data_IF_968190668037
#
_entry.id   IF_968190668037
#
_cell.length_a   1.000
_cell.length_b   1.000
_cell.length_c   1.000
_cell.angle_alpha   90.00
_cell.angle_beta   90.00
_cell.angle_gamma   90.00
#
_symmetry.space_group_name_H-M   'P 1'
#
loop_
_entity.id
_entity.type
_entity.pdbx_description
1 polymer ?
2 non-polymer ?
3 water ?
#
# COMPACT_ATOMS: atom_id res chain seq x y z
N UNK A 2 -7.42 -1.12 -34.94
CA UNK A 2 -6.53 -0.03 -34.55
C UNK A 2 -6.10 -0.25 -33.11
N UNK A 3 -4.94 0.32 -32.76
CA UNK A 3 -4.46 0.33 -31.37
C UNK A 3 -5.22 1.38 -30.60
N UNK A 4 -5.96 0.95 -29.58
CA UNK A 4 -6.73 1.84 -28.73
C UNK A 4 -5.94 2.33 -27.53
N UNK A 5 -5.05 1.46 -27.02
CA UNK A 5 -4.22 1.78 -25.85
C UNK A 5 -2.99 0.89 -25.91
N UNK A 6 -1.87 1.39 -25.42
CA UNK A 6 -0.66 0.57 -25.41
C UNK A 6 0.26 1.11 -24.34
N UNK A 7 0.90 0.20 -23.61
CA UNK A 7 1.94 0.62 -22.67
C UNK A 7 2.92 -0.52 -22.51
N UNK A 8 4.18 -0.22 -22.23
CA UNK A 8 5.16 -1.30 -22.14
C UNK A 8 6.30 -0.82 -21.24
N UNK A 9 7.05 -1.77 -20.68
CA UNK A 9 8.17 -1.35 -19.83
C UNK A 9 8.79 -2.53 -19.10
N UNK A 10 9.31 -2.28 -17.90
CA UNK A 10 10.04 -3.33 -17.15
C UNK A 10 9.35 -3.49 -15.81
N UNK A 11 9.16 -4.74 -15.39
CA UNK A 11 8.54 -5.04 -14.10
C UNK A 11 9.53 -5.81 -13.22
N UNK A 12 9.28 -5.81 -11.92
CA UNK A 12 10.05 -6.63 -10.98
C UNK A 12 11.54 -6.31 -10.95
N UNK A 13 11.86 -5.02 -11.00
CA UNK A 13 13.26 -4.58 -10.93
C UNK A 13 13.60 -4.34 -9.45
N UNK A 14 14.40 -5.26 -8.88
CA UNK A 14 14.75 -5.17 -7.47
C UNK A 14 15.94 -4.21 -7.34
N UNK A 15 15.86 -3.31 -6.37
CA UNK A 15 16.92 -2.31 -6.16
C UNK A 15 17.24 -2.18 -4.68
N UNK A 16 18.53 -2.19 -4.33
CA UNK A 16 18.94 -1.90 -2.95
C UNK A 16 19.88 -0.69 -3.01
N UNK A 17 19.76 0.19 -2.04
CA UNK A 17 20.72 1.33 -1.93
C UNK A 17 21.13 1.48 -0.47
N UNK A 18 22.42 1.74 -0.25
CA UNK A 18 22.95 1.99 1.10
C UNK A 18 23.43 3.45 1.17
N UNK A 19 23.17 4.06 2.32
CA UNK A 19 23.72 5.38 2.67
C UNK A 19 24.69 5.17 3.83
N UNK A 20 25.89 5.75 3.72
CA UNK A 20 26.91 5.58 4.76
C UNK A 20 27.25 6.95 5.33
N UNK A 21 26.96 7.14 6.62
CA UNK A 21 27.32 8.38 7.27
C UNK A 21 28.81 8.35 7.59
N UNK A 22 29.53 9.25 6.94
CA UNK A 22 30.99 9.38 7.07
C UNK A 22 31.42 9.71 8.50
N UNK A 23 30.64 10.56 9.16
CA UNK A 23 30.94 11.02 10.53
C UNK A 23 30.70 9.92 11.57
N UNK A 24 29.46 9.45 11.63
CA UNK A 24 29.01 8.57 12.71
C UNK A 24 29.26 7.07 12.48
N UNK A 25 29.55 6.69 11.24
CA UNK A 25 29.71 5.27 10.88
C UNK A 25 28.39 4.54 10.66
N UNK A 26 27.28 5.23 10.87
CA UNK A 26 25.95 4.61 10.75
C UNK A 26 25.58 4.42 9.28
N UNK A 27 25.04 3.24 8.96
CA UNK A 27 24.62 2.93 7.59
C UNK A 27 23.11 2.72 7.59
N UNK A 28 22.45 3.10 6.50
CA UNK A 28 21.00 2.95 6.39
C UNK A 28 20.72 2.31 5.03
N UNK A 29 19.85 1.31 5.00
CA UNK A 29 19.60 0.62 3.71
C UNK A 29 18.13 0.82 3.27
N UNK A 30 17.93 0.77 1.97
CA UNK A 30 16.60 0.88 1.34
C UNK A 30 16.51 -0.22 0.31
N UNK A 31 15.40 -0.95 0.29
CA UNK A 31 15.24 -1.97 -0.74
C UNK A 31 13.83 -1.85 -1.30
N UNK A 32 13.73 -1.87 -2.62
CA UNK A 32 12.43 -1.66 -3.26
C UNK A 32 12.30 -2.58 -4.48
N UNK A 33 11.08 -2.74 -4.98
CA UNK A 33 10.85 -3.39 -6.28
C UNK A 33 10.10 -2.36 -7.14
N UNK A 34 10.60 -2.13 -8.34
CA UNK A 34 10.10 -1.04 -9.19
C UNK A 34 9.55 -1.57 -10.51
N UNK A 35 8.46 -0.95 -10.96
CA UNK A 35 7.86 -1.24 -12.26
C UNK A 35 7.66 0.10 -12.98
N UNK A 36 8.09 0.19 -14.24
CA UNK A 36 7.89 1.42 -15.04
C UNK A 36 7.28 1.02 -16.37
N UNK A 37 6.11 1.63 -16.69
CA UNK A 37 5.49 1.42 -18.01
C UNK A 37 5.36 2.78 -18.69
N UNK A 38 5.69 2.82 -19.98
CA UNK A 38 5.61 4.04 -20.78
C UNK A 38 4.46 4.01 -21.78
N UNK A 39 3.94 5.20 -22.11
CA UNK A 39 2.97 5.38 -23.21
C UNK A 39 3.43 6.53 -24.09
N UNK A 40 3.02 6.52 -25.35
CA UNK A 40 3.32 7.68 -26.21
C UNK A 40 3.06 7.34 -27.66
N UNK A 41 3.82 7.97 -28.55
CA UNK A 41 3.63 7.70 -29.98
C UNK A 41 4.41 6.45 -30.41
N UNK A 42 3.90 5.28 -29.99
CA UNK A 42 4.59 4.01 -30.18
C UNK A 42 3.75 2.99 -30.95
N UNK A 43 2.59 3.40 -31.46
CA UNK A 43 1.69 2.44 -32.12
C UNK A 43 2.34 1.69 -33.29
N UNK A 44 3.25 2.34 -34.03
CA UNK A 44 3.89 1.67 -35.16
C UNK A 44 4.81 0.49 -34.80
N UNK A 45 5.27 0.41 -33.54
CA UNK A 45 6.00 -0.79 -33.12
C UNK A 45 5.10 -2.01 -33.13
N UNK A 46 3.81 -1.79 -32.87
CA UNK A 46 2.82 -2.86 -32.88
C UNK A 46 2.31 -3.16 -34.29
N UNK A 47 2.05 -2.11 -35.07
CA UNK A 47 1.35 -2.29 -36.35
C UNK A 47 2.27 -2.49 -37.56
N UNK A 48 3.49 -1.95 -37.50
CA UNK A 48 4.40 -1.95 -38.65
C UNK A 48 5.76 -2.56 -38.37
N UNK A 49 5.93 -3.16 -37.19
CA UNK A 49 7.25 -3.67 -36.77
C UNK A 49 8.34 -2.61 -36.81
N UNK A 50 7.97 -1.39 -36.44
CA UNK A 50 8.90 -0.26 -36.43
C UNK A 50 9.50 -0.16 -35.04
N UNK A 51 10.67 -0.78 -34.83
CA UNK A 51 11.29 -0.69 -33.50
C UNK A 51 11.97 0.65 -33.19
N UNK A 52 12.03 1.56 -34.17
CA UNK A 52 12.75 2.83 -33.96
C UNK A 52 12.15 3.68 -32.86
N UNK A 53 10.85 3.46 -32.57
CA UNK A 53 10.14 4.22 -31.55
C UNK A 53 10.26 3.59 -30.15
N UNK A 54 10.90 2.42 -30.07
CA UNK A 54 11.00 1.68 -28.80
C UNK A 54 12.26 1.99 -27.99
N UNK A 55 12.06 2.49 -26.78
CA UNK A 55 13.13 2.56 -25.77
C UNK A 55 13.14 1.12 -25.22
N UNK A 56 14.21 0.37 -25.44
CA UNK A 56 14.23 -1.06 -25.04
C UNK A 56 13.94 -1.21 -23.54
N UNK A 57 13.23 -2.26 -23.15
CA UNK A 57 12.92 -2.43 -21.72
C UNK A 57 14.20 -2.59 -20.93
N UNK A 58 15.23 -3.21 -21.52
CA UNK A 58 16.54 -3.29 -20.87
C UNK A 58 17.10 -1.91 -20.51
N UNK A 59 16.92 -0.93 -21.41
CA UNK A 59 17.35 0.46 -21.14
C UNK A 59 16.55 1.12 -20.02
N UNK A 60 15.26 0.77 -19.90
CA UNK A 60 14.46 1.27 -18.81
C UNK A 60 15.05 0.75 -17.49
N UNK A 61 15.38 -0.54 -17.46
CA UNK A 61 16.06 -1.12 -16.28
C UNK A 61 17.35 -0.37 -15.94
N UNK A 62 18.22 -0.12 -16.93
CA UNK A 62 19.44 0.65 -16.68
C UNK A 62 19.14 2.02 -16.08
N UNK A 63 18.11 2.68 -16.61
CA UNK A 63 17.73 4.01 -16.16
C UNK A 63 17.29 4.03 -14.70
N UNK A 64 16.61 2.96 -14.28
CA UNK A 64 16.21 2.89 -12.88
C UNK A 64 17.46 2.85 -11.96
N UNK A 65 18.45 2.03 -12.29
CA UNK A 65 19.67 2.00 -11.46
C UNK A 65 20.44 3.32 -11.46
N UNK A 66 20.60 3.92 -12.64
CA UNK A 66 21.29 5.21 -12.79
C UNK A 66 20.58 6.30 -11.96
N UNK A 67 19.25 6.37 -12.07
CA UNK A 67 18.48 7.34 -11.32
C UNK A 67 18.62 7.13 -9.81
N UNK A 68 18.61 5.88 -9.37
CA UNK A 68 18.80 5.61 -7.95
C UNK A 68 20.21 5.98 -7.48
N UNK A 69 21.20 5.87 -8.36
CA UNK A 69 22.59 6.26 -8.01
C UNK A 69 22.70 7.78 -7.80
N UNK A 70 21.98 8.54 -8.62
CA UNK A 70 22.11 10.01 -8.64
C UNK A 70 21.12 10.81 -7.81
N UNK A 71 20.14 10.15 -7.20
CA UNK A 71 19.10 10.85 -6.47
C UNK A 71 18.75 10.13 -5.18
N UNK A 72 18.09 10.83 -4.26
CA UNK A 72 17.62 10.16 -3.06
C UNK A 72 16.52 9.17 -3.45
N UNK A 73 16.45 8.04 -2.76
CA UNK A 73 15.38 7.07 -3.08
C UNK A 73 14.21 7.18 -2.11
N UNK A 74 14.33 8.08 -1.13
CA UNK A 74 13.31 8.31 -0.13
C UNK A 74 12.96 9.82 -0.07
N UNK A 75 11.69 10.16 0.17
CA UNK A 75 10.51 9.27 0.24
C UNK A 75 10.22 8.73 -1.16
N UNK A 76 9.58 7.56 -1.26
CA UNK A 76 9.32 6.96 -2.59
C UNK A 76 8.46 7.82 -3.54
N UNK A 77 7.61 8.67 -2.98
CA UNK A 77 6.82 9.62 -3.76
C UNK A 77 7.72 10.55 -4.58
N UNK A 78 8.83 10.98 -3.95
CA UNK A 78 9.79 11.83 -4.66
C UNK A 78 10.57 11.03 -5.71
N UNK A 79 11.11 9.87 -5.32
CA UNK A 79 11.88 9.09 -6.27
C UNK A 79 11.04 8.71 -7.51
N UNK A 80 9.79 8.31 -7.27
CA UNK A 80 8.92 7.93 -8.38
C UNK A 80 8.64 9.11 -9.31
N UNK A 81 8.48 10.30 -8.72
CA UNK A 81 8.24 11.53 -9.52
C UNK A 81 9.47 11.91 -10.34
N UNK A 82 10.67 11.81 -9.75
CA UNK A 82 11.91 12.02 -10.52
C UNK A 82 12.05 11.04 -11.70
N UNK A 83 11.86 9.75 -11.42
CA UNK A 83 11.98 8.72 -12.43
C UNK A 83 10.98 8.89 -13.56
N UNK A 84 9.72 9.19 -13.24
CA UNK A 84 8.71 9.33 -14.29
C UNK A 84 8.95 10.56 -15.14
N UNK A 85 9.32 11.66 -14.48
CA UNK A 85 9.62 12.92 -15.18
C UNK A 85 10.78 12.74 -16.17
N UNK A 86 11.80 11.96 -15.78
CA UNK A 86 12.93 11.70 -16.65
C UNK A 86 12.48 11.21 -18.03
N UNK A 87 11.59 10.21 -18.06
CA UNK A 87 11.17 9.63 -19.34
C UNK A 87 10.41 10.59 -20.25
N UNK A 88 9.52 11.39 -19.68
CA UNK A 88 8.75 12.30 -20.54
C UNK A 88 9.59 13.50 -21.02
N UNK A 89 10.61 13.87 -20.25
CA UNK A 89 11.50 14.97 -20.68
C UNK A 89 12.56 14.52 -21.66
N UNK A 90 13.06 13.30 -21.48
CA UNK A 90 14.15 12.80 -22.32
C UNK A 90 13.68 12.41 -23.71
N UNK A 91 12.49 11.81 -23.81
CA UNK A 91 12.03 11.25 -25.08
C UNK A 91 10.84 12.05 -25.60
N UNK A 92 11.03 12.70 -26.73
CA UNK A 92 10.00 13.58 -27.27
C UNK A 92 8.66 12.86 -27.50
N UNK A 93 8.73 11.59 -27.90
CA UNK A 93 7.53 10.85 -28.30
C UNK A 93 6.89 10.06 -27.17
N UNK A 94 7.52 10.08 -25.99
CA UNK A 94 6.91 9.45 -24.80
C UNK A 94 6.16 10.52 -24.04
N UNK A 95 4.86 10.30 -23.83
CA UNK A 95 4.02 11.30 -23.20
C UNK A 95 3.48 10.95 -21.81
N UNK A 96 3.66 9.71 -21.35
CA UNK A 96 3.21 9.36 -19.98
C UNK A 96 4.13 8.28 -19.46
N UNK A 97 4.43 8.35 -18.16
CA UNK A 97 5.22 7.31 -17.50
C UNK A 97 4.46 6.90 -16.27
N UNK A 98 4.41 5.59 -16.02
CA UNK A 98 3.68 5.06 -14.89
C UNK A 98 4.66 4.30 -14.04
N UNK A 99 4.86 4.75 -12.79
CA UNK A 99 5.90 4.17 -11.93
C UNK A 99 5.27 3.60 -10.67
N UNK A 100 5.51 2.29 -10.41
CA UNK A 100 5.01 1.69 -9.19
C UNK A 100 6.22 1.25 -8.39
N UNK A 101 6.23 1.60 -7.10
CA UNK A 101 7.34 1.20 -6.20
C UNK A 101 6.76 0.49 -4.99
N UNK A 102 7.35 -0.65 -4.65
CA UNK A 102 7.03 -1.36 -3.42
C UNK A 102 8.27 -1.28 -2.53
N UNK A 103 8.13 -0.75 -1.33
CA UNK A 103 9.26 -0.64 -0.39
C UNK A 103 9.16 -1.75 0.64
N UNK A 104 10.29 -2.45 0.82
CA UNK A 104 10.39 -3.61 1.74
C UNK A 104 11.01 -3.13 3.05
N UNK A 105 10.57 -3.69 4.16
CA UNK A 105 11.10 -3.27 5.47
C UNK A 105 12.48 -3.83 5.79
N UNK A 106 13.42 -2.92 6.13
CA UNK A 106 14.68 -3.32 6.76
C UNK A 106 14.82 -2.42 7.98
N UNK A 107 14.45 -2.96 9.12
CA UNK A 107 14.38 -2.18 10.37
C UNK A 107 15.68 -2.38 11.14
N UNK A 108 16.26 -1.29 11.64
CA UNK A 108 17.52 -1.37 12.36
C UNK A 108 17.38 -2.29 13.59
N UNK A 109 18.34 -3.20 13.77
CA UNK A 109 18.35 -4.08 14.95
C UNK A 109 18.75 -3.32 16.21
N UNK A 110 18.12 -3.66 17.33
CA UNK A 110 18.58 -3.20 18.66
C UNK A 110 19.31 -4.37 19.29
N UNK A 111 20.57 -4.16 19.64
CA UNK A 111 21.40 -5.18 20.26
C UNK A 111 21.80 -4.62 21.63
N UNK A 112 21.44 -5.33 22.70
CA UNK A 112 21.74 -4.87 24.07
C UNK A 112 21.10 -3.51 24.37
N UNK A 113 19.91 -3.28 23.82
CA UNK A 113 19.19 -2.02 23.99
C UNK A 113 19.69 -0.83 23.18
N UNK A 114 20.73 -1.02 22.37
CA UNK A 114 21.25 0.06 21.54
C UNK A 114 21.10 -0.26 20.03
N UNK A 115 20.66 0.72 19.23
CA UNK A 115 20.58 0.57 17.75
C UNK A 115 21.91 0.26 17.09
N UNK A 116 21.94 -0.82 16.33
CA UNK A 116 23.17 -1.25 15.68
C UNK A 116 23.43 -0.43 14.42
N UNK A 117 24.70 -0.04 14.17
CA UNK A 117 25.02 0.81 13.01
C UNK A 117 24.81 0.21 11.60
N UNK A 118 24.79 -1.12 11.47
CA UNK A 118 24.73 -1.67 10.10
C UNK A 118 24.06 -3.05 10.01
N UNK A 119 23.14 -3.33 10.92
CA UNK A 119 22.44 -4.66 10.93
C UNK A 119 20.94 -4.44 11.00
N UNK A 120 20.19 -5.20 10.19
CA UNK A 120 18.77 -4.95 9.97
C UNK A 120 17.98 -6.24 9.97
N UNK A 121 16.69 -6.11 10.27
CA UNK A 121 15.79 -7.26 10.34
C UNK A 121 14.55 -6.95 9.50
N UNK A 122 14.02 -7.98 8.83
CA UNK A 122 12.75 -7.79 8.12
C UNK A 122 11.66 -8.07 9.16
N UNK A 123 11.06 -7.02 9.71
CA UNK A 123 9.92 -7.18 10.63
C UNK A 123 8.56 -7.15 9.92
N UNK A 124 8.16 -8.32 9.44
CA UNK A 124 6.92 -8.45 8.75
C UNK A 124 7.08 -7.95 7.35
N UNK A 125 6.09 -8.42 6.62
CA UNK A 125 5.94 -8.35 5.18
C UNK A 125 5.04 -7.17 4.81
N UNK A 126 4.70 -6.32 5.79
CA UNK A 126 3.99 -5.07 5.48
C UNK A 126 4.81 -4.24 4.49
N UNK A 127 4.13 -3.61 3.51
CA UNK A 127 4.81 -2.80 2.51
C UNK A 127 4.30 -1.35 2.56
N UNK A 128 5.15 -0.44 2.08
CA UNK A 128 4.74 0.92 1.78
C UNK A 128 4.92 1.08 0.26
N UNK A 129 3.87 1.52 -0.45
CA UNK A 129 3.88 1.57 -1.91
C UNK A 129 3.59 2.97 -2.41
N UNK A 130 3.98 3.22 -3.65
CA UNK A 130 3.49 4.38 -4.40
C UNK A 130 3.16 4.02 -5.82
N UNK A 131 2.16 4.71 -6.38
CA UNK A 131 1.89 4.67 -7.80
C UNK A 131 1.98 6.12 -8.27
N UNK A 132 2.86 6.40 -9.23
CA UNK A 132 3.05 7.77 -9.71
C UNK A 132 2.80 7.76 -11.21
N UNK A 133 1.85 8.60 -11.65
CA UNK A 133 1.56 8.74 -13.07
C UNK A 133 1.99 10.15 -13.47
N UNK A 134 2.97 10.21 -14.35
CA UNK A 134 3.48 11.49 -14.86
C UNK A 134 2.99 11.63 -16.30
N UNK A 135 2.16 12.63 -16.56
CA UNK A 135 1.54 12.75 -17.88
C UNK A 135 1.86 14.12 -18.48
N UNK A 136 2.46 14.14 -19.66
CA UNK A 136 2.90 15.41 -20.27
C UNK A 136 1.75 16.42 -20.36
N UNK A 137 1.95 17.60 -19.80
CA UNK A 137 0.91 18.63 -19.79
C UNK A 137 -0.20 18.48 -18.76
N UNK A 138 -0.14 17.42 -17.95
CA UNK A 138 -1.19 17.19 -16.94
C UNK A 138 -0.61 16.94 -15.52
N UNK A 139 0.68 17.19 -15.35
CA UNK A 139 1.29 17.16 -14.02
C UNK A 139 1.60 15.75 -13.54
N UNK A 140 1.52 15.59 -12.23
CA UNK A 140 1.94 14.34 -11.54
C UNK A 140 0.85 13.92 -10.57
N UNK A 141 0.33 12.71 -10.76
CA UNK A 141 -0.69 12.16 -9.87
C UNK A 141 -0.06 11.05 -9.01
N UNK A 142 -0.19 11.19 -7.70
CA UNK A 142 0.44 10.23 -6.79
C UNK A 142 -0.60 9.57 -5.88
N UNK A 143 -0.58 8.23 -5.85
CA UNK A 143 -1.35 7.44 -4.89
C UNK A 143 -0.37 6.72 -3.98
N UNK A 144 -0.44 6.97 -2.68
CA UNK A 144 0.46 6.34 -1.71
C UNK A 144 -0.34 5.26 -0.97
N UNK A 145 0.30 4.18 -0.53
CA UNK A 145 -0.48 3.18 0.21
C UNK A 145 0.34 2.36 1.20
N UNK A 146 -0.35 1.69 2.13
CA UNK A 146 0.31 0.68 2.92
C UNK A 146 -0.48 -0.60 2.68
N UNK A 147 0.18 -1.74 2.72
CA UNK A 147 -0.51 -3.00 2.45
C UNK A 147 0.16 -4.12 3.24
N UNK A 148 -0.56 -5.22 3.41
CA UNK A 148 0.03 -6.36 4.12
C UNK A 148 0.18 -6.16 5.62
N UNK A 149 -0.64 -5.28 6.18
CA UNK A 149 -0.68 -5.03 7.62
C UNK A 149 -1.77 -5.93 8.22
N UNK A 150 -1.35 -7.01 8.87
CA UNK A 150 -2.27 -8.06 9.31
C UNK A 150 -2.53 -7.94 10.82
N UNK A 151 -3.79 -7.83 11.19
CA UNK A 151 -4.19 -7.55 12.58
C UNK A 151 -5.34 -8.46 12.99
N UNK A 152 -5.54 -8.60 14.31
CA UNK A 152 -6.62 -9.41 14.83
C UNK A 152 -7.03 -8.78 16.17
N UNK A 153 -8.33 -8.69 16.42
CA UNK A 153 -8.82 -8.41 17.79
C UNK A 153 -9.73 -9.55 18.23
N UNK A 154 -9.61 -9.92 19.51
CA UNK A 154 -10.27 -11.15 19.99
C UNK A 154 -11.68 -10.95 20.55
N UNK A 155 -12.06 -9.67 20.69
CA UNK A 155 -13.38 -9.29 21.18
C UNK A 155 -13.67 -7.84 20.74
N UNK A 156 -14.82 -7.28 21.13
CA UNK A 156 -15.18 -5.90 20.74
C UNK A 156 -15.37 -5.72 19.23
N UNK A 157 -15.97 -6.74 18.62
CA UNK A 157 -16.48 -6.68 17.25
C UNK A 157 -17.85 -7.33 17.32
N UNK A 158 -18.83 -6.71 16.66
CA UNK A 158 -20.21 -7.18 16.64
C UNK A 158 -20.69 -7.22 15.21
N UNK A 159 -21.73 -8.01 14.97
CA UNK A 159 -22.40 -7.95 13.68
C UNK A 159 -23.84 -8.45 13.79
N UNK A 160 -24.77 -7.51 13.94
CA UNK A 160 -26.20 -7.85 14.06
C UNK A 160 -27.03 -6.81 13.32
N UNK A 161 -28.32 -7.07 13.12
CA UNK A 161 -29.19 -6.14 12.41
C UNK A 161 -29.10 -6.09 10.88
N UNK A 162 -28.44 -7.08 10.28
CA UNK A 162 -28.39 -7.15 8.83
C UNK A 162 -29.65 -7.75 8.25
N UNK A 163 -29.83 -7.58 6.95
CA UNK A 163 -30.99 -8.10 6.20
C UNK A 163 -31.12 -9.63 6.33
N UNK A 164 -32.30 -10.11 6.68
CA UNK A 164 -32.55 -11.54 6.81
C UNK A 164 -33.65 -11.93 5.85
N UNK A 165 -33.37 -12.92 4.99
CA UNK A 165 -34.35 -13.44 4.04
C UNK A 165 -34.13 -14.94 3.83
N UNK A 166 -34.69 -15.52 2.77
CA UNK A 166 -34.63 -16.98 2.60
C UNK A 166 -33.24 -17.48 2.21
N UNK A 167 -32.30 -16.56 1.99
CA UNK A 167 -30.89 -16.94 1.67
C UNK A 167 -29.97 -16.84 2.87
N UNK A 168 -30.54 -16.46 4.01
CA UNK A 168 -29.77 -16.15 5.22
C UNK A 168 -29.73 -17.27 6.25
N UNK A 169 -28.53 -17.70 6.62
CA UNK A 169 -28.32 -18.65 7.71
C UNK A 169 -27.49 -18.09 8.86
N UNK A 170 -26.79 -16.98 8.63
CA UNK A 170 -25.87 -16.41 9.60
C UNK A 170 -26.59 -15.92 10.86
N UNK A 171 -26.13 -16.34 12.04
CA UNK A 171 -26.70 -15.84 13.30
C UNK A 171 -26.13 -14.47 13.68
N UNK A 172 -26.98 -13.62 14.24
CA UNK A 172 -26.50 -12.35 14.76
C UNK A 172 -25.53 -12.58 15.92
N UNK A 173 -24.54 -11.71 16.06
CA UNK A 173 -23.59 -11.82 17.15
C UNK A 173 -23.20 -10.48 17.77
N UNK A 174 -22.95 -10.52 19.07
CA UNK A 174 -22.53 -9.35 19.82
C UNK A 174 -21.09 -9.47 20.30
N UNK A 175 -20.37 -10.52 19.88
CA UNK A 175 -19.00 -10.72 20.31
C UNK A 175 -18.35 -11.71 19.34
N UNK A 176 -17.47 -11.20 18.49
CA UNK A 176 -16.78 -12.09 17.53
C UNK A 176 -15.33 -11.63 17.39
N UNK A 177 -14.51 -12.51 16.78
CA UNK A 177 -13.14 -12.16 16.41
C UNK A 177 -13.17 -11.35 15.11
N UNK A 178 -12.33 -10.33 14.99
CA UNK A 178 -12.22 -9.59 13.72
C UNK A 178 -10.75 -9.59 13.33
N UNK A 179 -10.46 -10.10 12.12
CA UNK A 179 -9.07 -10.13 11.65
C UNK A 179 -9.07 -9.73 10.18
N UNK A 180 -8.05 -8.98 9.76
CA UNK A 180 -8.02 -8.49 8.37
C UNK A 180 -6.57 -8.19 7.98
N UNK A 181 -6.35 -8.04 6.67
CA UNK A 181 -5.08 -7.55 6.15
C UNK A 181 -5.39 -6.16 5.57
N UNK A 182 -4.76 -5.12 6.09
CA UNK A 182 -5.17 -3.77 5.68
C UNK A 182 -4.47 -3.31 4.39
N UNK A 183 -5.27 -2.83 3.43
CA UNK A 183 -4.78 -2.17 2.22
C UNK A 183 -5.41 -0.77 2.24
N UNK A 184 -4.61 0.27 2.46
CA UNK A 184 -5.15 1.64 2.55
C UNK A 184 -4.38 2.52 1.56
N UNK A 185 -5.10 3.32 0.77
CA UNK A 185 -4.48 4.18 -0.24
C UNK A 185 -4.96 5.61 -0.05
N UNK A 186 -4.04 6.57 -0.05
CA UNK A 186 -4.44 8.00 -0.04
C UNK A 186 -3.97 8.65 -1.34
N UNK A 187 -4.87 9.36 -2.01
CA UNK A 187 -4.58 9.99 -3.29
C UNK A 187 -4.35 11.49 -3.06
N UNK A 188 -3.21 11.98 -3.51
CA UNK A 188 -2.82 13.39 -3.34
C UNK A 188 -3.49 14.25 -4.40
N UNK A 189 -3.69 15.53 -4.06
CA UNK A 189 -4.03 16.54 -5.06
C UNK A 189 -3.01 16.46 -6.18
N UNK A 190 -3.46 16.69 -7.42
CA UNK A 190 -2.55 16.74 -8.57
C UNK A 190 -1.46 17.78 -8.32
N UNK A 191 -0.22 17.43 -8.66
CA UNK A 191 0.92 18.36 -8.54
C UNK A 191 1.30 18.84 -9.93
N UNK A 192 1.73 20.11 -10.05
CA UNK A 192 2.01 20.66 -11.37
C UNK A 192 3.27 20.14 -12.01
N UNK A 193 4.19 19.65 -11.19
CA UNK A 193 5.44 19.11 -11.69
C UNK A 193 6.36 18.83 -10.54
N UNK A 194 7.62 18.56 -10.88
CA UNK A 194 8.59 18.18 -9.89
C UNK A 194 8.87 19.25 -8.82
N UNK A 195 8.90 20.53 -9.20
CA UNK A 195 9.13 21.57 -8.21
C UNK A 195 8.08 21.53 -7.08
N UNK A 196 6.83 21.34 -7.47
CA UNK A 196 5.76 21.29 -6.49
C UNK A 196 5.87 20.02 -5.62
N UNK A 197 6.19 18.87 -6.21
CA UNK A 197 6.42 17.66 -5.39
C UNK A 197 7.53 17.90 -4.37
N UNK A 198 8.65 18.48 -4.83
CA UNK A 198 9.75 18.79 -3.90
C UNK A 198 9.32 19.68 -2.75
N UNK A 199 8.43 20.63 -3.04
CA UNK A 199 7.98 21.59 -2.01
C UNK A 199 7.21 20.93 -0.88
N UNK A 200 6.67 19.73 -1.12
CA UNK A 200 5.87 19.03 -0.12
C UNK A 200 6.54 17.79 0.49
N UNK A 201 7.82 17.61 0.19
CA UNK A 201 8.55 16.41 0.61
C UNK A 201 8.32 15.96 2.05
N UNK A 202 8.37 16.88 3.04
CA UNK A 202 8.18 16.44 4.43
C UNK A 202 6.81 15.80 4.72
N UNK A 203 5.79 16.17 3.96
CA UNK A 203 4.45 15.66 4.18
C UNK A 203 4.31 14.18 3.84
N UNK A 204 5.18 13.65 2.99
CA UNK A 204 4.98 12.24 2.54
C UNK A 204 5.18 11.24 3.68
N UNK A 205 6.34 11.27 4.33
CA UNK A 205 6.58 10.33 5.45
C UNK A 205 5.61 10.59 6.61
N UNK A 206 5.31 11.87 6.87
CA UNK A 206 4.42 12.20 7.98
C UNK A 206 3.02 11.67 7.76
N UNK A 207 2.55 11.72 6.51
CA UNK A 207 1.20 11.27 6.20
C UNK A 207 1.12 9.72 6.22
N UNK A 208 2.16 9.06 5.74
CA UNK A 208 2.23 7.59 5.88
C UNK A 208 2.15 7.18 7.36
N UNK A 209 2.92 7.86 8.20
CA UNK A 209 2.91 7.57 9.63
C UNK A 209 1.54 7.80 10.25
N UNK A 210 0.88 8.89 9.87
CA UNK A 210 -0.46 9.21 10.36
C UNK A 210 -1.47 8.16 9.93
N UNK A 211 -1.42 7.78 8.66
CA UNK A 211 -2.33 6.77 8.14
C UNK A 211 -2.19 5.46 8.91
N UNK A 212 -0.94 5.05 9.16
CA UNK A 212 -0.69 3.81 9.91
C UNK A 212 -1.20 3.91 11.33
N UNK A 213 -0.88 5.02 12.00
CA UNK A 213 -1.28 5.23 13.40
C UNK A 213 -2.81 5.25 13.56
N UNK A 214 -3.49 5.98 12.69
CA UNK A 214 -4.95 6.05 12.72
C UNK A 214 -5.58 4.68 12.46
N UNK A 215 -5.00 3.94 11.52
CA UNK A 215 -5.52 2.60 11.24
C UNK A 215 -5.45 1.69 12.47
N UNK A 216 -4.29 1.65 13.10
CA UNK A 216 -4.07 0.76 14.24
C UNK A 216 -4.90 1.17 15.46
N UNK A 217 -4.89 2.46 15.79
CA UNK A 217 -5.67 2.93 16.94
C UNK A 217 -7.18 2.74 16.78
N UNK A 218 -7.71 3.05 15.60
CA UNK A 218 -9.13 2.92 15.35
C UNK A 218 -9.58 1.44 15.40
N UNK A 219 -8.77 0.59 14.80
CA UNK A 219 -9.07 -0.83 14.83
C UNK A 219 -9.09 -1.32 16.28
N UNK A 220 -8.07 -0.95 17.06
CA UNK A 220 -7.96 -1.41 18.44
C UNK A 220 -9.08 -0.88 19.34
N UNK A 221 -9.48 0.38 19.14
CA UNK A 221 -10.41 1.04 20.08
C UNK A 221 -11.89 1.02 19.69
N UNK A 222 -12.19 0.88 18.40
CA UNK A 222 -13.61 0.89 17.97
C UNK A 222 -14.35 -0.37 18.43
N UNK A 223 -15.50 -0.22 19.08
CA UNK A 223 -16.37 -1.37 19.34
C UNK A 223 -17.16 -1.52 18.06
N UNK A 224 -16.61 -2.34 17.17
CA UNK A 224 -16.99 -2.35 15.77
C UNK A 224 -18.39 -2.88 15.52
N UNK A 225 -19.19 -2.08 14.83
CA UNK A 225 -20.53 -2.47 14.42
C UNK A 225 -20.53 -3.30 13.14
N UNK A 226 -19.44 -3.19 12.36
CA UNK A 226 -19.27 -3.90 11.09
C UNK A 226 -17.92 -3.47 10.55
N UNK A 227 -17.40 -4.20 9.55
CA UNK A 227 -16.14 -3.76 8.95
C UNK A 227 -16.39 -2.41 8.27
N UNK A 228 -17.55 -2.29 7.60
CA UNK A 228 -17.95 -1.04 6.92
C UNK A 228 -17.82 0.17 7.85
N UNK A 229 -18.41 0.06 9.05
CA UNK A 229 -18.45 1.22 9.95
C UNK A 229 -17.07 1.59 10.49
N UNK A 230 -16.25 0.59 10.79
CA UNK A 230 -14.93 0.85 11.34
C UNK A 230 -14.00 1.48 10.29
N UNK A 231 -14.06 0.98 9.06
CA UNK A 231 -13.17 1.49 8.03
C UNK A 231 -13.50 2.95 7.67
N UNK A 232 -14.78 3.32 7.75
CA UNK A 232 -15.18 4.68 7.42
C UNK A 232 -14.59 5.65 8.45
N UNK A 233 -14.59 5.26 9.72
CA UNK A 233 -14.00 6.07 10.81
C UNK A 233 -12.51 6.30 10.56
N UNK A 234 -11.81 5.28 10.08
CA UNK A 234 -10.40 5.44 9.74
C UNK A 234 -10.19 6.51 8.67
N UNK A 235 -10.91 6.38 7.56
CA UNK A 235 -10.80 7.25 6.41
C UNK A 235 -11.12 8.71 6.78
N UNK A 236 -12.18 8.92 7.54
CA UNK A 236 -12.56 10.28 8.02
C UNK A 236 -11.41 11.00 8.70
N UNK A 237 -10.75 10.29 9.60
CA UNK A 237 -9.67 10.87 10.38
C UNK A 237 -8.47 11.26 9.53
N UNK A 238 -8.11 10.39 8.58
CA UNK A 238 -6.95 10.69 7.73
C UNK A 238 -7.21 11.96 6.92
N UNK A 239 -8.41 12.08 6.35
CA UNK A 239 -8.77 13.27 5.55
C UNK A 239 -8.74 14.54 6.38
N UNK A 240 -9.10 14.41 7.66
CA UNK A 240 -9.14 15.57 8.56
C UNK A 240 -7.72 16.06 8.91
N UNK A 241 -6.76 15.16 8.83
CA UNK A 241 -5.39 15.45 9.27
C UNK A 241 -4.43 15.88 8.17
N UNK A 242 -4.83 15.73 6.91
CA UNK A 242 -3.96 16.14 5.81
C UNK A 242 -4.79 16.72 4.68
N UNK A 243 -4.77 18.06 4.56
CA UNK A 243 -5.59 18.74 3.55
C UNK A 243 -5.23 18.48 2.10
N UNK A 244 -3.99 18.05 1.84
CA UNK A 244 -3.54 17.82 0.47
C UNK A 244 -3.98 16.46 -0.08
N UNK A 245 -4.63 15.65 0.75
CA UNK A 245 -5.24 14.37 0.31
C UNK A 245 -6.64 14.63 -0.21
N UNK A 246 -6.98 14.06 -1.37
CA UNK A 246 -8.32 14.22 -1.92
C UNK A 246 -9.28 13.07 -1.55
N UNK A 247 -8.75 11.85 -1.58
CA UNK A 247 -9.57 10.67 -1.23
C UNK A 247 -8.72 9.64 -0.49
N UNK A 248 -9.42 8.78 0.26
CA UNK A 248 -8.79 7.66 0.98
C UNK A 248 -9.60 6.43 0.61
N UNK A 249 -8.91 5.34 0.23
CA UNK A 249 -9.61 4.11 -0.15
C UNK A 249 -9.12 2.99 0.76
N UNK A 250 -10.05 2.18 1.28
CA UNK A 250 -9.65 1.02 2.08
C UNK A 250 -10.20 -0.22 1.41
N UNK A 251 -9.43 -1.30 1.43
CA UNK A 251 -9.92 -2.60 0.94
C UNK A 251 -9.55 -3.60 2.04
N UNK A 252 -10.55 -4.20 2.67
CA UNK A 252 -10.32 -5.07 3.83
C UNK A 252 -11.02 -6.43 3.69
N UNK A 253 -10.24 -7.51 3.69
CA UNK A 253 -10.89 -8.82 3.84
C UNK A 253 -11.39 -9.08 5.26
N UNK A 254 -12.44 -9.86 5.40
CA UNK A 254 -12.87 -10.28 6.72
C UNK A 254 -12.44 -11.75 6.80
N UNK A 255 -11.35 -12.02 7.55
CA UNK A 255 -10.75 -13.35 7.62
C UNK A 255 -11.44 -14.10 8.76
N UNK A 256 -12.31 -15.06 8.42
CA UNK A 256 -13.21 -15.66 9.45
C UNK A 256 -12.54 -16.67 10.36
N UNK A 257 -12.92 -16.64 11.63
CA UNK A 257 -12.52 -17.63 12.63
C UNK A 257 -13.84 -18.23 13.16
N UNK A 258 -14.05 -19.53 12.92
CA UNK A 258 -15.34 -20.16 13.23
C UNK A 258 -15.30 -20.84 14.61
N UNK A 259 -16.41 -20.75 15.35
CA UNK A 259 -16.58 -21.55 16.57
C UNK A 259 -16.58 -23.04 16.23
N UNK A 260 -16.13 -23.88 17.16
CA UNK A 260 -16.17 -25.34 17.00
C UNK A 260 -17.05 -25.95 18.11
N UNK A 261 -18.18 -26.49 17.71
CA UNK A 261 -19.09 -27.17 18.64
C UNK A 261 -18.48 -28.52 19.01
N UNK A 262 -18.16 -28.67 20.29
CA UNK A 262 -17.56 -29.91 20.80
C UNK A 262 -18.52 -30.65 21.73
N UNK A 263 -19.78 -30.21 21.76
CA UNK A 263 -20.74 -30.79 22.71
C UNK A 263 -21.01 -32.28 22.50
N UNK A 264 -20.81 -32.75 21.26
CA UNK A 264 -20.93 -34.19 20.94
C UNK A 264 -19.92 -35.05 21.71
N UNK A 265 -18.86 -34.42 22.23
CA UNK A 265 -17.82 -35.13 22.96
C UNK A 265 -17.92 -34.84 24.45
N UNK A 266 -18.60 -35.74 25.17
CA UNK A 266 -18.71 -35.65 26.63
C UNK A 266 -19.30 -34.31 27.08
N UNK A 267 -20.20 -33.74 26.26
CA UNK A 267 -20.83 -32.46 26.56
C UNK A 267 -19.90 -31.26 26.71
N UNK A 268 -18.72 -31.31 26.09
CA UNK A 268 -17.76 -30.22 26.18
C UNK A 268 -18.37 -28.90 25.67
N UNK A 269 -18.18 -27.83 26.44
CA UNK A 269 -18.77 -26.53 26.10
C UNK A 269 -17.73 -25.60 25.47
N UNK A 270 -17.91 -25.28 24.19
CA UNK A 270 -16.95 -24.47 23.45
C UNK A 270 -17.58 -23.43 22.52
N UNK A 271 -18.86 -23.09 22.75
CA UNK A 271 -19.55 -22.11 21.91
C UNK A 271 -20.03 -20.93 22.76
N UNK A 272 -20.39 -19.83 22.09
CA UNK A 272 -20.80 -18.60 22.78
C UNK A 272 -19.84 -18.13 23.86
N UNK A 273 -20.35 -17.93 25.07
CA UNK A 273 -19.51 -17.42 26.15
C UNK A 273 -18.40 -18.40 26.59
N UNK A 274 -18.54 -19.67 26.20
CA UNK A 274 -17.55 -20.70 26.52
C UNK A 274 -16.54 -20.95 25.39
N UNK A 275 -16.62 -20.19 24.30
CA UNK A 275 -15.73 -20.45 23.15
C UNK A 275 -14.28 -20.10 23.48
N UNK A 276 -13.38 -21.09 23.33
CA UNK A 276 -11.97 -20.88 23.57
C UNK A 276 -11.14 -21.30 22.35
N UNK A 277 -11.54 -22.40 21.72
CA UNK A 277 -10.80 -22.95 20.58
C UNK A 277 -11.60 -22.70 19.31
N UNK A 278 -10.96 -22.07 18.30
CA UNK A 278 -11.65 -21.73 17.05
C UNK A 278 -10.89 -22.30 15.86
N UNK A 279 -11.59 -22.40 14.73
CA UNK A 279 -10.97 -22.86 13.49
C UNK A 279 -10.81 -21.68 12.52
N UNK A 280 -9.57 -21.21 12.31
CA UNK A 280 -9.36 -20.17 11.29
C UNK A 280 -9.73 -20.73 9.91
N UNK A 281 -10.44 -19.94 9.10
CA UNK A 281 -10.86 -20.37 7.77
C UNK A 281 -9.98 -19.73 6.71
N UNK A 282 -9.35 -20.55 5.87
CA UNK A 282 -8.52 -19.97 4.81
C UNK A 282 -9.31 -19.29 3.69
N UNK A 283 -10.49 -19.85 3.39
CA UNK A 283 -11.39 -19.31 2.36
C UNK A 283 -12.78 -19.91 2.64
N UNK A 284 -13.85 -19.25 2.16
CA UNK A 284 -13.89 -17.93 1.51
C UNK A 284 -13.67 -16.82 2.53
N UNK A 285 -13.62 -15.59 2.05
CA UNK A 285 -13.51 -14.45 2.96
C UNK A 285 -14.41 -13.30 2.50
N UNK A 286 -14.92 -12.52 3.44
CA UNK A 286 -15.62 -11.29 3.06
C UNK A 286 -14.60 -10.30 2.48
N UNK A 287 -15.07 -9.38 1.64
CA UNK A 287 -14.18 -8.37 1.07
C UNK A 287 -15.00 -7.08 1.06
N UNK A 288 -14.50 -6.06 1.75
CA UNK A 288 -15.26 -4.81 1.96
C UNK A 288 -14.40 -3.65 1.48
N UNK A 289 -14.97 -2.78 0.64
CA UNK A 289 -14.18 -1.66 0.08
C UNK A 289 -14.92 -0.35 0.26
N UNK A 290 -14.19 0.76 0.36
CA UNK A 290 -14.88 2.04 0.28
C UNK A 290 -13.89 3.11 -0.12
N UNK A 291 -14.38 4.14 -0.81
CA UNK A 291 -13.55 5.30 -1.13
C UNK A 291 -14.25 6.48 -0.51
N UNK A 292 -13.53 7.25 0.30
CA UNK A 292 -14.11 8.39 1.04
C UNK A 292 -13.44 9.66 0.51
N UNK A 293 -14.24 10.68 0.22
CA UNK A 293 -13.71 11.97 -0.26
C UNK A 293 -14.29 13.12 0.55
N UNK A 294 -14.08 14.34 0.07
CA UNK A 294 -14.54 15.52 0.79
C UNK A 294 -15.92 15.94 0.28
N UNK A 295 -16.81 16.33 1.21
CA UNK A 295 -18.20 16.66 0.87
C UNK A 295 -18.33 17.92 -0.03
#
# INVERSE_FOLDING_TARGET
XAVKAARYGKDNVRVYKVHKDEKTGVQTVYEMTVCVLLEGEIETSYTKADNSVIVATDSIKNTIYITAKQNPVTPPELFGSILGTHFIEKYNHIHAAHVNIVCHRWTRMDIDGKPHPHSFIRDSEEKRNVQVDVVEGKGIDIKSSLSGLTVLKSTNSQFWGFLRDEYTTLKETWDRILSTDVDATWQWKNFSGLQEVRSHVPKFDATWATAREVTLKTFAEDNSASVQATMYKMAEQILARQQLIETVEYSLPNKHYFEIDLSWHKGLQNTGKNAEVFAPQSDPNGLIKCTVGRSSLKSKL
#
